data_IF_234176048160
#
_entry.id   IF_234176048160
#
_cell.length_a   1.000
_cell.length_b   1.000
_cell.length_c   1.000
_cell.angle_alpha   90.00
_cell.angle_beta   90.00
_cell.angle_gamma   90.00
#
_symmetry.space_group_name_H-M   'P 1'
#
loop_
_entity.id
_entity.type
_entity.pdbx_description
1 polymer ?
#
# COMPACT_ATOMS: atom_id res chain seq x y z
N UNK A 1 1.66 45.94 -24.69
CA UNK A 1 2.46 46.14 -23.14
C UNK A 1 3.60 45.71 -23.03
N UNK A 2 4.95 46.57 -22.92
CA UNK A 2 5.49 46.41 -21.55
C UNK A 2 5.86 45.22 -20.70
N UNK A 3 7.21 45.02 -20.77
CA UNK A 3 8.46 45.90 -20.37
C UNK A 3 9.30 45.09 -20.45
N UNK A 4 10.74 45.39 -20.84
CA UNK A 4 11.91 45.90 -20.18
C UNK A 4 12.33 44.73 -18.73
N UNK A 5 13.35 45.21 -18.05
CA UNK A 5 15.21 45.85 -18.83
C UNK A 5 16.05 44.51 -18.19
N UNK A 6 17.06 44.43 -18.88
CA UNK A 6 18.54 44.41 -18.97
C UNK A 6 19.32 44.76 -17.85
N UNK A 7 20.11 43.74 -17.88
CA UNK A 7 21.40 44.01 -17.25
C UNK A 7 22.33 44.86 -17.06
N UNK A 8 23.11 45.14 -16.20
CA UNK A 8 24.14 45.51 -15.97
C UNK A 8 24.77 45.79 -14.25
N UNK A 9 25.61 45.78 -13.47
CA UNK A 9 27.40 45.72 -13.75
C UNK A 9 28.03 45.84 -12.31
N UNK A 10 29.02 45.48 -12.15
CA UNK A 10 30.23 45.96 -11.72
C UNK A 10 30.37 46.48 -9.63
N UNK A 11 30.78 46.75 -9.10
CA UNK A 11 32.76 46.81 -8.43
C UNK A 11 33.23 46.54 -7.83
N UNK A 12 34.68 46.12 -8.30
CA UNK A 12 35.99 45.93 -7.44
C UNK A 12 36.26 47.00 -6.37
N UNK A 13 36.70 46.52 -5.41
CA UNK A 13 37.10 47.56 -4.57
C UNK A 13 38.07 47.09 -3.08
N UNK A 14 39.20 47.33 -2.82
CA UNK A 14 39.81 46.90 -2.17
C UNK A 14 40.20 48.20 -1.15
N UNK A 15 40.23 48.03 0.07
CA UNK A 15 41.26 49.53 0.57
C UNK A 15 41.85 49.01 2.33
N UNK A 16 42.83 49.76 2.73
CA UNK A 16 43.42 49.14 3.43
C UNK A 16 43.57 49.57 5.10
N UNK A 17 44.00 49.81 6.47
CA UNK A 17 44.13 49.19 7.64
C UNK A 17 43.94 50.22 8.84
N UNK A 18 43.12 50.00 9.64
CA UNK A 18 43.66 50.81 10.81
C UNK A 18 43.76 49.97 12.22
N UNK A 19 45.34 50.32 12.40
CA UNK A 19 45.73 49.92 13.39
C UNK A 19 45.52 50.85 14.51
N UNK A 20 44.59 50.56 15.70
CA UNK A 20 44.00 51.67 16.43
C UNK A 20 44.96 50.79 17.72
N UNK A 21 45.51 51.35 18.79
CA UNK A 21 47.01 51.24 19.94
C UNK A 21 45.53 51.45 21.12
N UNK A 22 45.10 50.17 22.15
CA UNK A 22 44.67 50.94 23.03
C UNK A 22 44.97 49.80 24.31
N UNK A 23 46.11 49.99 24.49
CA UNK A 23 46.90 50.05 26.22
C UNK A 23 45.34 49.44 27.21
N UNK A 24 45.85 47.92 27.66
CA UNK A 24 45.60 47.70 28.40
C UNK A 24 45.13 48.24 29.97
N UNK A 25 43.93 47.60 30.55
CA UNK A 25 44.07 48.31 32.04
C UNK A 25 43.99 47.02 32.58
N UNK A 26 44.82 46.68 33.80
CA UNK A 26 44.06 45.43 34.16
C UNK A 26 43.26 44.86 35.64
N UNK A 27 42.43 45.93 35.19
CA UNK A 27 41.19 45.16 35.76
C UNK A 27 40.29 44.79 35.52
N UNK A 28 40.22 44.20 34.03
CA UNK A 28 39.28 43.19 33.02
C UNK A 28 39.86 42.15 34.17
N UNK A 29 40.50 41.59 34.31
CA UNK A 29 41.37 40.02 34.78
C UNK A 29 40.38 39.42 35.21
N UNK A 30 40.14 40.57 36.77
CA UNK A 30 39.71 39.60 37.89
C UNK A 30 37.83 39.49 37.78
N UNK A 31 37.37 40.43 36.82
CA UNK A 31 35.74 40.04 36.77
C UNK A 31 35.52 38.89 35.59
N UNK A 32 36.60 38.50 34.87
CA UNK A 32 36.42 37.51 34.23
C UNK A 32 36.57 35.85 34.18
N UNK A 33 37.13 35.41 35.54
CA UNK A 33 37.40 33.97 35.93
C UNK A 33 35.84 34.22 37.19
N UNK A 34 35.62 34.68 37.66
CA UNK A 34 34.53 34.76 38.32
C UNK A 34 33.41 34.10 37.50
N UNK A 35 33.21 34.66 36.58
CA UNK A 35 31.78 34.82 35.29
C UNK A 35 31.68 32.92 34.58
N UNK A 36 33.26 32.33 34.60
CA UNK A 36 33.55 30.91 34.17
C UNK A 36 32.96 29.90 35.12
N UNK A 37 33.16 30.09 36.17
CA UNK A 37 32.59 29.36 37.17
C UNK A 37 31.20 28.62 37.05
N UNK A 38 30.41 29.96 36.78
CA UNK A 38 28.83 29.79 37.25
C UNK A 38 28.21 29.76 36.15
N UNK A 39 29.15 29.13 34.81
CA UNK A 39 28.41 29.36 33.13
C UNK A 39 28.44 27.66 33.20
N UNK A 40 29.63 27.23 33.86
CA UNK A 40 29.57 25.57 33.47
C UNK A 40 28.74 24.27 34.64
N UNK A 41 28.32 25.45 35.27
CA UNK A 41 27.66 24.79 36.66
C UNK A 41 25.78 24.64 36.13
N UNK A 42 25.93 25.94 35.58
CA UNK A 42 24.35 26.14 35.02
C UNK A 42 24.20 25.73 33.90
N UNK A 43 25.03 25.00 33.07
CA UNK A 43 24.95 24.43 31.59
C UNK A 43 24.64 22.94 32.04
N UNK A 44 25.25 22.32 32.70
CA UNK A 44 24.85 21.26 33.49
C UNK A 44 23.66 21.02 33.62
N UNK A 45 23.13 21.61 34.42
CA UNK A 45 21.79 21.73 35.09
C UNK A 45 21.09 21.94 34.13
N UNK A 46 20.92 22.42 33.60
CA UNK A 46 20.01 23.13 32.23
C UNK A 46 19.85 22.11 31.05
N UNK A 47 20.93 21.39 31.10
CA UNK A 47 20.59 20.28 30.33
C UNK A 47 20.68 18.59 30.67
N UNK A 48 20.40 18.71 31.93
CA UNK A 48 20.09 17.37 32.56
C UNK A 48 18.36 17.16 32.58
N UNK A 49 17.94 18.80 32.47
CA UNK A 49 16.25 18.66 33.55
C UNK A 49 15.20 18.26 31.76
N UNK A 50 15.58 18.81 31.20
CA UNK A 50 15.00 18.69 29.57
C UNK A 50 15.18 16.83 29.17
N UNK A 51 16.90 16.21 29.32
CA UNK A 51 16.52 15.37 28.77
C UNK A 51 15.90 13.75 29.45
N UNK A 52 15.66 14.12 31.33
CA UNK A 52 14.62 13.29 31.59
C UNK A 52 13.45 13.27 31.04
N UNK A 53 13.03 14.30 30.95
CA UNK A 53 11.35 14.53 30.71
C UNK A 53 11.15 13.93 28.92
N UNK A 54 12.19 14.49 28.62
CA UNK A 54 12.20 13.67 26.33
C UNK A 54 11.89 12.20 26.66
N UNK A 55 12.74 11.62 27.45
CA UNK A 55 12.90 9.56 27.22
C UNK A 55 11.76 9.55 28.24
N UNK A 56 11.29 10.01 29.21
CA UNK A 56 10.09 9.25 29.69
C UNK A 56 9.05 9.80 28.74
N UNK A 57 9.14 10.57 27.87
CA UNK A 57 7.58 10.87 27.03
C UNK A 57 7.72 9.97 25.87
N UNK A 58 8.86 9.99 25.36
CA UNK A 58 9.06 9.07 24.64
C UNK A 58 9.02 7.17 24.75
N UNK A 59 9.00 6.93 26.00
CA UNK A 59 8.65 5.88 26.39
C UNK A 59 7.51 5.48 26.87
N UNK A 60 6.12 6.61 26.99
CA UNK A 60 5.05 6.32 26.76
C UNK A 60 4.20 6.52 25.79
N UNK A 61 4.94 7.08 24.52
CA UNK A 61 4.72 6.94 23.15
C UNK A 61 4.35 5.55 22.37
N UNK A 62 5.61 4.97 22.74
CA UNK A 62 5.69 3.91 21.94
C UNK A 62 4.67 2.49 22.66
N UNK A 63 4.48 3.02 23.62
CA UNK A 63 3.20 1.49 24.15
C UNK A 63 1.93 1.63 23.47
N UNK A 64 1.17 2.15 22.88
CA UNK A 64 0.08 2.09 22.13
C UNK A 64 0.63 1.16 20.99
N UNK A 65 0.54 -0.28 20.55
CA UNK A 65 0.85 -1.06 20.15
C UNK A 65 -0.45 -0.21 18.47
N UNK A 66 0.30 -0.74 17.48
CA UNK A 66 -0.47 -0.65 16.08
C UNK A 66 -1.16 -1.68 16.01
N UNK A 67 -2.30 -1.51 16.27
CA UNK A 67 -3.53 -2.27 15.87
C UNK A 67 -3.49 -2.02 14.24
N UNK A 68 -3.02 -3.10 13.85
CA UNK A 68 -3.10 -2.84 12.25
C UNK A 68 -4.40 -3.88 11.71
N UNK A 69 -5.29 -2.87 11.83
CA UNK A 69 -6.53 -3.11 10.74
C UNK A 69 -6.23 -4.08 10.02
N UNK A 70 -6.99 -5.44 9.86
CA UNK A 70 -6.87 -6.25 8.92
C UNK A 70 -7.03 -5.50 7.83
N UNK A 71 -6.46 -4.95 6.16
CA UNK A 71 -6.91 -4.95 5.59
C UNK A 71 -8.06 -4.88 4.89
N UNK A 72 -9.41 -5.02 4.38
CA UNK A 72 -10.46 -5.71 3.59
C UNK A 72 -10.12 -6.65 2.53
N UNK A 73 -10.99 -7.53 2.25
CA UNK A 73 -10.39 -8.27 1.33
C UNK A 73 -10.77 -7.70 0.29
N UNK A 74 -10.16 -7.10 -0.72
CA UNK A 74 -10.34 -6.32 -1.76
C UNK A 74 -10.07 -7.51 -3.30
N UNK A 75 -10.90 -7.33 -4.64
CA UNK A 75 -10.76 -7.85 -5.74
C UNK A 75 -9.06 -7.63 -6.32
N UNK A 76 -8.72 -8.71 -6.53
CA UNK A 76 -7.35 -8.02 -7.09
C UNK A 76 -7.75 -7.66 -8.74
N UNK A 77 -6.66 -7.08 -8.58
CA UNK A 77 -6.16 -5.93 -9.47
C UNK A 77 -5.46 -6.67 -10.87
N UNK A 78 -5.32 -7.45 -10.65
CA UNK A 78 -4.22 -8.13 -11.63
C UNK A 78 -5.28 -9.27 -11.90
N UNK A 79 -4.93 -10.31 -13.31
CA UNK A 79 -5.66 -11.03 -13.45
C UNK A 79 -5.33 -12.36 -13.03
N UNK A 80 -6.11 -12.99 -12.43
CA UNK A 80 -5.75 -14.44 -11.91
C UNK A 80 -6.13 -15.59 -13.07
N UNK A 81 -5.13 -16.42 -12.10
CA UNK A 81 -5.67 -17.97 -12.82
C UNK A 81 -6.55 -18.94 -12.18
N UNK A 82 -7.66 -19.49 -12.57
CA UNK A 82 -7.93 -20.45 -11.67
C UNK A 82 -7.16 -21.60 -11.79
N UNK A 83 -6.91 -22.03 -10.83
CA UNK A 83 -6.40 -23.78 -11.11
C UNK A 83 -7.19 -24.37 -11.29
N UNK A 84 -6.45 -25.70 -11.95
CA UNK A 84 -7.26 -27.01 -12.47
C UNK A 84 -6.26 -27.28 -13.72
N UNK A 85 -6.96 -28.79 -13.94
CA UNK A 85 -6.25 -29.66 -14.93
C UNK A 85 -6.22 -28.62 -16.13
N UNK A 86 -7.15 -27.85 -16.64
CA UNK A 86 -6.90 -27.02 -17.75
C UNK A 86 -7.13 -25.46 -16.90
N UNK A 87 -5.96 -25.03 -16.31
CA UNK A 87 -5.95 -23.14 -16.02
C UNK A 87 -6.66 -22.69 -16.71
N UNK A 88 -7.46 -21.67 -16.17
CA UNK A 88 -8.28 -20.54 -16.92
C UNK A 88 -8.41 -18.83 -16.55
N UNK A 89 -7.90 -17.78 -17.07
CA UNK A 89 -7.86 -16.75 -16.98
C UNK A 89 -8.70 -16.00 -16.72
N UNK A 90 -9.00 -15.31 -15.10
CA UNK A 90 -9.86 -14.22 -15.05
C UNK A 90 -9.63 -12.81 -14.64
N UNK A 91 -10.13 -11.65 -14.77
CA UNK A 91 -9.67 -10.46 -14.91
C UNK A 91 -11.24 -10.21 -13.63
N UNK A 92 -10.86 -9.57 -12.65
CA UNK A 92 -12.30 -8.69 -11.79
C UNK A 92 -12.04 -7.39 -12.35
N UNK A 93 -11.04 -6.84 -12.92
CA UNK A 93 -11.19 -5.33 -13.48
C UNK A 93 -12.25 -5.14 -14.66
N UNK A 94 -11.79 -6.44 -15.26
CA UNK A 94 -12.43 -6.65 -16.59
C UNK A 94 -14.08 -6.62 -16.80
N UNK A 95 -14.79 -7.13 -15.29
CA UNK A 95 -15.95 -7.42 -15.12
C UNK A 95 -16.49 -6.38 -14.27
N UNK A 96 -16.01 -5.93 -13.17
CA UNK A 96 -16.72 -4.84 -12.73
C UNK A 96 -16.01 -3.48 -13.68
N UNK A 97 -15.87 -3.50 -14.62
CA UNK A 97 -15.74 -2.57 -15.64
C UNK A 97 -17.09 -2.43 -16.43
N UNK A 98 -17.85 -3.88 -16.22
CA UNK A 98 -18.72 -3.97 -17.39
C UNK A 98 -20.07 -3.60 -16.63
N UNK A 99 -19.57 -3.16 -14.74
CA UNK A 99 -21.12 -3.07 -14.05
C UNK A 99 -21.77 -4.46 -13.49
N UNK A 100 -21.02 -5.67 -13.33
CA UNK A 100 -20.86 -6.19 -12.27
C UNK A 100 -20.94 -6.35 -11.05
N UNK A 101 -21.57 -6.44 -10.27
CA UNK A 101 -20.73 -6.43 -8.42
C UNK A 101 -20.50 -7.56 -8.30
N UNK A 102 -20.23 -7.87 -6.87
CA UNK A 102 -19.75 -8.82 -5.96
C UNK A 102 -20.46 -9.86 -5.71
N UNK A 103 -21.70 -9.80 -5.54
CA UNK A 103 -23.57 -10.38 -5.44
C UNK A 103 -23.60 -11.18 -7.07
N UNK A 104 -23.18 -10.96 -7.92
CA UNK A 104 -23.37 -11.54 -9.12
C UNK A 104 -22.60 -12.83 -9.43
N UNK A 105 -21.77 -12.73 -8.20
CA UNK A 105 -20.47 -14.02 -8.72
C UNK A 105 -20.31 -14.75 -6.87
N UNK A 106 -20.08 -13.72 -6.08
CA UNK A 106 -20.06 -14.56 -5.03
C UNK A 106 -21.46 -14.81 -4.11
N UNK A 107 -21.84 -15.99 -3.53
CA UNK A 107 -22.94 -15.85 -2.66
C UNK A 107 -22.36 -16.91 -1.31
N UNK A 108 -23.19 -17.14 -0.13
CA UNK A 108 -23.28 -17.89 0.74
C UNK A 108 -23.69 -19.43 0.54
N UNK A 109 -23.41 -20.11 1.49
CA UNK A 109 -24.47 -21.81 1.17
C UNK A 109 -25.61 -21.62 1.15
N UNK A 110 -26.12 -20.68 1.67
CA UNK A 110 -27.82 -20.43 1.33
C UNK A 110 -28.02 -19.64 -0.19
N UNK A 111 -26.79 -19.19 -1.56
CA UNK A 111 -27.56 -19.03 -2.02
C UNK A 111 -27.26 -17.09 -2.42
N UNK A 112 -27.51 -17.06 -0.95
CA UNK A 112 -27.70 -15.04 -1.14
C UNK A 112 -26.53 -14.95 -1.95
N UNK A 113 -26.53 -13.72 -2.44
CA UNK A 113 -25.22 -12.57 -3.23
C UNK A 113 -24.71 -12.10 -1.59
N UNK A 114 -23.48 -12.26 -1.77
CA UNK A 114 -22.45 -11.51 -0.89
C UNK A 114 -22.24 -10.26 -1.32
N UNK A 115 -22.17 -9.19 -0.72
CA UNK A 115 -21.44 -7.60 -0.76
C UNK A 115 -20.34 -7.26 -0.60
N UNK A 116 -19.79 -6.45 -0.97
CA UNK A 116 -18.60 -5.54 -0.88
C UNK A 116 -17.85 -5.28 0.21
N UNK A 117 -18.78 -5.38 1.31
CA UNK A 117 -18.70 -5.48 2.71
C UNK A 117 -18.37 -6.92 3.36
N UNK A 118 -18.83 -7.44 2.82
CA UNK A 118 -19.55 -8.55 3.57
C UNK A 118 -18.22 -9.57 3.11
N UNK A 119 -17.90 -9.58 1.80
CA UNK A 119 -16.51 -9.76 1.17
C UNK A 119 -15.14 -9.36 2.19
N UNK A 120 -15.34 -8.07 2.19
CA UNK A 120 -14.35 -7.18 3.04
C UNK A 120 -13.86 -6.98 4.54
N UNK A 121 -15.22 -7.63 4.89
CA UNK A 121 -15.10 -8.17 6.02
C UNK A 121 -14.20 -9.36 6.38
N UNK A 122 -14.03 -10.24 5.52
CA UNK A 122 -13.40 -11.55 5.51
C UNK A 122 -11.71 -11.60 5.71
N UNK A 123 -11.63 -12.26 6.95
CA UNK A 123 -10.18 -12.68 7.64
C UNK A 123 -9.09 -13.34 6.88
N UNK A 124 -10.07 -14.73 6.00
CA UNK A 124 -9.50 -15.29 4.82
C UNK A 124 -10.07 -14.97 3.47
N UNK A 125 -9.60 -14.59 2.28
CA UNK A 125 -10.16 -14.10 0.80
C UNK A 125 -9.96 -16.10 0.59
N UNK A 126 -9.17 -16.77 0.77
CA UNK A 126 -9.25 -18.35 0.60
C UNK A 126 -10.91 -18.74 0.61
N UNK A 127 -11.82 -18.12 1.87
CA UNK A 127 -13.11 -18.88 1.51
C UNK A 127 -13.88 -18.20 0.75
N UNK A 128 -13.70 -17.43 -0.07
CA UNK A 128 -14.50 -17.10 -1.23
C UNK A 128 -14.13 -17.82 -2.85
N UNK A 129 -13.21 -18.50 -2.34
CA UNK A 129 -12.55 -19.57 -3.88
C UNK A 129 -14.08 -20.46 -3.99
N UNK A 130 -14.80 -20.61 -5.20
CA UNK A 130 -15.89 -21.51 -5.54
C UNK A 130 -15.37 -22.82 -4.99
N UNK A 131 -14.11 -23.38 -4.92
CA UNK A 131 -13.78 -24.72 -4.48
C UNK A 131 -13.61 -24.81 -3.07
N UNK A 132 -14.31 -23.99 -2.23
CA UNK A 132 -13.82 -24.10 -1.19
C UNK A 132 -15.14 -24.62 -0.24
N UNK A 133 -16.53 -24.46 -0.81
CA UNK A 133 -17.32 -24.95 -0.72
C UNK A 133 -17.89 -25.99 -1.71
N UNK A 134 -17.46 -25.82 -3.00
CA UNK A 134 -18.28 -26.62 -4.41
C UNK A 134 -16.80 -27.71 -4.26
N UNK A 135 -16.74 -28.51 -3.20
CA UNK A 135 -15.85 -30.19 -3.21
C UNK A 135 -16.19 -30.85 -2.99
N UNK A 136 -15.58 -32.20 -2.87
CA UNK A 136 -15.73 -33.54 -2.60
C UNK A 136 -16.94 -33.51 -1.65
N UNK A 137 -16.64 -32.98 -0.74
CA UNK A 137 -18.44 -32.74 0.81
C UNK A 137 -19.23 -31.99 0.41
N UNK A 138 -19.17 -31.28 -0.81
CA UNK A 138 -20.39 -31.03 -0.93
C UNK A 138 -21.82 -31.67 -0.79
N UNK A 139 -23.07 -31.28 -0.64
CA UNK A 139 -24.31 -32.64 0.10
C UNK A 139 -24.39 -32.68 -1.80
N UNK A 140 -24.73 -31.93 -2.24
CA UNK A 140 -25.28 -32.00 -3.79
C UNK A 140 -23.82 -32.37 -4.47
N UNK A 141 -23.84 -33.74 -4.98
CA UNK A 141 -22.66 -33.95 -5.97
C UNK A 141 -22.66 -33.05 -7.21
N UNK A 142 -23.57 -32.73 -8.06
CA UNK A 142 -23.74 -31.95 -8.80
C UNK A 142 -22.62 -30.75 -8.92
N UNK A 143 -22.89 -30.32 -7.85
CA UNK A 143 -22.32 -28.95 -7.23
C UNK A 143 -20.68 -29.20 -6.79
N UNK A 144 -20.12 -30.46 -6.50
CA UNK A 144 -18.57 -31.01 -6.52
C UNK A 144 -17.61 -30.78 -7.22
N UNK A 145 -18.14 -30.71 -8.64
CA UNK A 145 -17.09 -30.14 -9.67
C UNK A 145 -16.53 -29.00 -9.92
N UNK A 146 -15.49 -28.60 -10.14
CA UNK A 146 -15.22 -27.04 -10.52
C UNK A 146 -15.52 -26.77 -11.83
N UNK A 147 -15.60 -28.04 -12.88
CA UNK A 147 -15.52 -27.83 -14.18
C UNK A 147 -17.14 -27.37 -14.23
N UNK A 148 -18.10 -28.09 -13.79
CA UNK A 148 -19.31 -27.93 -13.93
C UNK A 148 -19.92 -26.45 -13.25
N UNK A 149 -19.58 -26.11 -12.04
CA UNK A 149 -19.68 -24.93 -11.52
C UNK A 149 -19.04 -23.64 -11.80
N UNK A 150 -17.75 -23.91 -12.21
CA UNK A 150 -17.46 -22.66 -12.90
C UNK A 150 -18.29 -22.77 -14.60
N UNK A 151 -18.51 -23.50 -15.16
CA UNK A 151 -19.26 -22.99 -16.63
C UNK A 151 -20.65 -22.82 -16.40
N UNK A 152 -21.52 -23.05 -15.07
CA UNK A 152 -22.62 -23.17 -15.20
C UNK A 152 -23.01 -21.41 -14.92
N UNK A 153 -21.86 -20.90 -14.17
CA UNK A 153 -21.84 -19.62 -13.38
C UNK A 153 -20.74 -18.25 -14.92
N UNK A 154 -19.82 -18.93 -15.30
CA UNK A 154 -18.83 -18.28 -16.18
C UNK A 154 -19.21 -18.14 -17.86
N UNK A 155 -19.41 -19.19 -18.12
CA UNK A 155 -20.20 -19.62 -19.64
C UNK A 155 -21.38 -19.31 -19.98
N UNK A 156 -22.70 -19.57 -18.81
CA UNK A 156 -23.55 -19.17 -19.48
C UNK A 156 -24.10 -17.94 -19.02
N UNK A 157 -23.58 -17.24 -18.12
CA UNK A 157 -23.39 -15.57 -17.85
C UNK A 157 -22.93 -15.06 -19.34
N UNK A 158 -21.71 -15.49 -19.73
CA UNK A 158 -21.31 -15.11 -21.43
C UNK A 158 -22.41 -15.33 -22.52
N UNK A 159 -22.88 -16.43 -22.23
CA UNK A 159 -23.98 -16.78 -23.51
C UNK A 159 -25.53 -16.14 -22.99
N UNK A 160 -25.33 -15.42 -21.99
CA UNK A 160 -27.49 -14.62 -21.89
C UNK A 160 -26.55 -13.19 -22.45
N UNK A 161 -25.31 -12.92 -21.59
CA UNK A 161 -24.88 -11.70 -21.80
C UNK A 161 -25.09 -10.98 -20.73
N UNK A 162 -24.41 -9.47 -20.27
CA UNK A 162 -24.58 -8.28 -19.72
C UNK A 162 -24.65 -7.37 -20.34
N UNK A 163 -25.65 -6.24 -19.93
CA UNK A 163 -25.92 -5.04 -20.65
C UNK A 163 -25.90 -4.98 -22.13
N UNK A 164 -26.23 -5.87 -23.07
CA UNK A 164 -26.37 -5.97 -24.34
C UNK A 164 -24.54 -6.51 -25.13
N UNK A 165 -23.54 -7.16 -23.77
CA UNK A 165 -22.33 -7.50 -24.60
C UNK A 165 -22.58 -8.95 -24.34
N UNK A 166 -21.65 -9.79 -24.68
CA UNK A 166 -21.67 -11.07 -24.63
C UNK A 166 -19.76 -11.28 -24.49
N UNK A 167 -20.09 -12.03 -23.49
CA UNK A 167 -18.69 -13.09 -23.28
C UNK A 167 -18.11 -13.70 -23.95
N UNK A 168 -16.51 -14.14 -24.02
CA UNK A 168 -16.14 -15.23 -24.33
C UNK A 168 -16.77 -16.39 -24.52
N UNK A 169 -17.23 -17.78 -25.07
CA UNK A 169 -17.69 -18.81 -24.90
C UNK A 169 -16.90 -20.20 -25.51
N UNK A 170 -15.59 -19.53 -26.41
CA UNK A 170 -15.00 -20.77 -26.32
C UNK A 170 -14.09 -21.66 -25.28
N UNK A 171 -13.73 -22.35 -25.86
CA UNK A 171 -12.75 -23.28 -24.51
C UNK A 171 -11.20 -22.16 -24.63
N UNK A 172 -10.73 -22.00 -25.28
CA UNK A 172 -9.23 -21.76 -25.75
C UNK A 172 -9.45 -19.83 -25.38
N UNK A 173 -10.97 -19.18 -25.37
CA UNK A 173 -10.69 -17.64 -24.78
C UNK A 173 -10.30 -17.86 -22.95
N UNK A 174 -10.60 -18.42 -22.72
CA UNK A 174 -10.60 -18.92 -20.74
C UNK A 174 -9.13 -19.37 -20.93
N UNK A 175 -9.17 -20.42 -20.85
CA UNK A 175 -8.26 -21.48 -20.56
C UNK A 175 -6.88 -21.47 -21.13
N UNK A 176 -6.31 -20.90 -20.85
CA UNK A 176 -4.95 -21.81 -21.04
C UNK A 176 -4.30 -22.05 -21.66
N UNK A 177 -3.72 -22.46 -23.17
CA UNK A 177 -3.44 -23.56 -23.92
C UNK A 177 -2.15 -23.59 -23.53
N UNK A 178 -2.11 -25.14 -23.09
CA UNK A 178 -0.78 -25.87 -22.87
C UNK A 178 0.81 -25.32 -23.48
N UNK A 179 1.37 -24.69 -23.27
CA UNK A 179 2.80 -24.78 -24.41
C UNK A 179 3.05 -26.12 -23.78
N UNK A 180 3.25 -26.42 -25.59
CA UNK A 180 3.88 -27.64 -25.73
C UNK A 180 5.02 -27.48 -25.28
N UNK A 181 5.30 -28.76 -24.33
CA UNK A 181 6.79 -29.12 -23.44
C UNK A 181 7.75 -28.92 -24.76
N UNK A 182 8.86 -27.92 -24.87
CA UNK A 182 9.62 -27.74 -25.68
C UNK A 182 10.52 -29.21 -25.59
N UNK A 183 10.89 -30.05 -26.59
CA UNK A 183 11.27 -31.28 -26.96
C UNK A 183 12.71 -30.10 -26.28
N UNK A 184 12.93 -30.10 -25.38
CA UNK A 184 14.36 -30.03 -25.02
C UNK A 184 15.54 -30.94 -24.98
N UNK A 185 16.08 -31.04 -26.15
CA UNK A 185 17.26 -31.86 -26.99
C UNK A 185 16.52 -33.54 -26.90
N UNK A 186 17.07 -33.99 -28.40
CA UNK A 186 18.23 -34.83 -28.37
C UNK A 186 19.14 -35.17 -27.19
#
# INVERSE_FOLDING_TARGET
MSGRHRVMSAVQGSFFPLRCNQKRNHSWFKQMEATKITMEEKMKKQMIAPAAVVAFAFSVFLGAGMVTAAEPAKAPQEEIIIDGKKPARFSHPTHLNLGLDCASCHHDQEHNPLSAEAIGGLSDAGALKCVSCHNSQHPNKDLQKAKDIFHAKCKDCHQEGFAGKKGPTTCTSCHLKKKAKGYEGC
#
